data_IF_917910203558
#
_entry.id   IF_917910203558
#
_cell.length_a   1.000
_cell.length_b   1.000
_cell.length_c   1.000
_cell.angle_alpha   90.00
_cell.angle_beta   90.00
_cell.angle_gamma   90.00
#
_symmetry.space_group_name_H-M   'P 1'
#
loop_
_entity.id
_entity.type
_entity.pdbx_description
1 polymer ?
#
# COMPACT_ATOMS: atom_id res chain seq x y z
N UNK A 1 24.50 -4.18 -35.76
CA UNK A 1 24.88 -4.00 -34.92
C UNK A 1 24.47 -2.58 -33.92
N UNK A 2 23.69 -2.08 -33.30
CA UNK A 2 23.47 -0.83 -32.45
C UNK A 2 24.28 -0.91 -31.25
N UNK A 3 25.06 -0.98 -30.71
CA UNK A 3 25.37 -0.74 -29.16
C UNK A 3 24.64 0.22 -28.38
N UNK A 4 24.06 -0.07 -27.49
CA UNK A 4 23.33 1.29 -26.37
C UNK A 4 24.41 1.11 -25.08
N UNK A 5 24.68 2.09 -24.54
CA UNK A 5 25.71 2.28 -23.75
C UNK A 5 24.61 2.73 -22.24
N UNK A 6 25.54 1.90 -21.37
CA UNK A 6 24.65 1.68 -19.97
C UNK A 6 25.74 2.48 -19.21
N UNK A 7 24.93 4.02 -18.28
CA UNK A 7 25.26 4.66 -17.76
C UNK A 7 25.03 4.52 -16.25
N UNK A 8 25.89 3.94 -15.47
CA UNK A 8 25.59 3.10 -13.87
C UNK A 8 26.01 5.01 -13.32
N UNK A 9 25.09 5.04 -12.44
CA UNK A 9 25.49 6.28 -11.47
C UNK A 9 25.58 6.17 -10.38
N UNK A 10 26.45 5.49 -9.95
CA UNK A 10 26.94 5.81 -8.26
C UNK A 10 27.45 7.26 -7.47
N UNK A 11 26.73 7.36 -6.47
CA UNK A 11 27.17 8.50 -5.76
C UNK A 11 27.36 8.87 -4.13
N UNK A 12 28.22 7.66 -3.57
CA UNK A 12 28.18 8.02 -2.58
C UNK A 12 29.82 9.08 -1.62
N UNK A 13 29.25 10.13 -1.31
CA UNK A 13 30.67 10.83 0.14
C UNK A 13 30.16 11.11 1.28
N UNK A 14 30.54 10.55 2.34
CA UNK A 14 30.24 10.72 3.82
C UNK A 14 30.66 11.87 4.20
N UNK A 15 30.19 12.57 4.99
CA UNK A 15 30.62 13.29 6.30
C UNK A 15 29.38 13.81 7.17
N UNK A 16 29.29 13.91 8.60
CA UNK A 16 29.54 13.14 9.74
C UNK A 16 29.37 14.70 10.87
N UNK A 17 29.10 14.34 11.92
CA UNK A 17 28.65 14.50 13.27
C UNK A 17 27.65 13.91 14.05
N UNK A 18 28.64 13.42 15.21
CA UNK A 18 28.33 12.64 16.45
C UNK A 18 27.25 13.92 17.49
N UNK A 19 26.43 13.87 17.57
CA UNK A 19 25.98 14.71 18.88
C UNK A 19 25.45 13.31 19.89
N UNK A 20 26.38 13.02 20.90
CA UNK A 20 25.77 12.95 22.40
C UNK A 20 24.59 13.32 22.99
N UNK A 21 23.41 12.37 22.92
CA UNK A 21 22.83 12.97 23.49
C UNK A 21 22.28 12.00 25.22
N UNK A 22 23.25 12.73 26.13
CA UNK A 22 22.88 12.15 27.57
C UNK A 22 21.60 11.55 27.48
N UNK A 23 21.43 9.92 28.26
CA UNK A 23 20.32 9.72 28.75
C UNK A 23 19.99 10.48 30.70
N UNK A 24 19.26 10.91 30.68
CA UNK A 24 18.93 11.20 31.85
C UNK A 24 17.87 9.93 32.75
N UNK A 25 18.12 8.44 33.19
CA UNK A 25 17.45 7.97 33.92
C UNK A 25 16.35 8.77 34.91
N UNK A 26 15.66 8.52 35.38
CA UNK A 26 14.61 9.28 36.01
C UNK A 26 14.40 7.24 36.66
N UNK A 27 14.33 6.83 37.79
CA UNK A 27 14.22 5.65 38.48
C UNK A 27 12.64 6.75 39.73
N UNK A 28 11.27 6.05 39.86
CA UNK A 28 10.64 6.36 40.00
C UNK A 28 10.26 5.34 40.95
N UNK A 29 10.13 4.95 42.50
CA UNK A 29 10.57 4.16 42.75
C UNK A 29 8.46 3.69 43.31
N UNK A 30 7.96 2.57 43.64
CA UNK A 30 6.55 1.84 43.79
C UNK A 30 6.14 2.43 45.17
N UNK A 31 4.86 3.21 45.55
CA UNK A 31 3.65 3.01 46.17
C UNK A 31 2.72 1.63 46.00
N UNK A 32 2.61 1.11 47.29
CA UNK A 32 2.13 0.08 47.35
C UNK A 32 1.00 0.39 47.96
N UNK A 33 -0.55 -0.37 47.78
CA UNK A 33 -1.60 -0.25 48.23
C UNK A 33 -2.67 -1.13 47.56
N UNK A 34 -2.67 -2.06 48.74
CA UNK A 34 -3.55 -3.15 48.36
C UNK A 34 -4.86 -3.10 49.26
N UNK A 35 -6.41 -3.03 48.28
CA UNK A 35 -7.34 -3.03 48.28
C UNK A 35 -7.93 -4.22 47.21
N UNK A 36 -9.16 -4.51 48.02
CA UNK A 36 -10.02 -5.93 47.50
C UNK A 36 -10.59 -5.68 46.63
N UNK A 37 -10.93 -6.95 45.83
CA UNK A 37 -12.27 -6.90 44.99
C UNK A 37 -13.59 -7.56 45.39
N UNK A 38 -14.96 -6.86 44.73
CA UNK A 38 -15.16 -7.99 43.83
C UNK A 38 -15.86 -7.69 42.73
N UNK A 39 -15.44 -8.36 41.41
CA UNK A 39 -16.36 -8.89 40.10
C UNK A 39 -18.42 -8.31 40.48
N UNK A 40 -18.38 -7.75 39.40
CA UNK A 40 -19.83 -7.49 39.32
C UNK A 40 -20.07 -7.80 37.13
N UNK A 41 -20.57 -8.72 37.11
CA UNK A 41 -21.47 -8.58 35.78
C UNK A 41 -22.52 -8.19 34.68
N UNK A 42 -22.87 -7.09 34.24
CA UNK A 42 -23.71 -6.54 33.66
C UNK A 42 -23.78 -5.99 32.26
N UNK A 43 -23.86 -6.08 31.51
CA UNK A 43 -24.70 -6.38 29.65
C UNK A 43 -24.58 -5.03 29.05
N UNK A 44 -24.63 -4.39 28.14
CA UNK A 44 -24.42 -3.52 27.31
C UNK A 44 -23.66 -3.77 25.78
N UNK A 45 -24.69 -3.81 24.58
CA UNK A 45 -24.33 -3.97 23.61
C UNK A 45 -23.54 -2.37 23.11
N UNK A 46 -22.31 -2.06 23.11
CA UNK A 46 -21.67 -0.54 22.22
C UNK A 46 -20.31 -0.61 22.14
N UNK A 47 -20.06 -0.91 20.90
CA UNK A 47 -19.20 0.30 20.08
C UNK A 47 -18.22 -0.14 18.94
N UNK A 48 -18.93 -0.47 17.96
CA UNK A 48 -17.90 -0.15 17.02
C UNK A 48 -17.14 1.21 17.01
N UNK A 49 -15.99 0.96 17.45
CA UNK A 49 -15.22 2.02 17.23
C UNK A 49 -13.98 1.78 16.24
N UNK A 50 -13.92 2.00 15.24
CA UNK A 50 -12.57 1.75 14.49
C UNK A 50 -11.61 2.35 14.98
N UNK A 51 -10.74 1.16 14.97
CA UNK A 51 -9.03 1.34 15.25
C UNK A 51 -8.64 0.80 14.43
N UNK A 52 -8.25 1.19 12.93
CA UNK A 52 -7.73 0.43 11.80
C UNK A 52 -6.44 -0.23 12.42
N UNK A 53 -5.99 -1.09 12.74
CA UNK A 53 -5.12 -1.71 12.82
C UNK A 53 -5.47 -2.84 11.64
N UNK A 54 -4.82 -2.42 10.56
CA UNK A 54 -4.57 -3.23 8.97
C UNK A 54 -3.32 -4.38 9.10
N UNK A 55 -3.03 -4.33 11.08
CA UNK A 55 -2.18 -6.08 10.76
C UNK A 55 -3.43 -6.96 11.56
N UNK A 56 -4.21 -7.79 10.51
CA UNK A 56 -5.05 -8.38 10.78
C UNK A 56 -5.98 -9.33 9.69
N UNK A 57 -6.51 -8.27 8.44
CA UNK A 57 -7.05 -8.78 7.68
C UNK A 57 -6.22 -9.53 6.72
N UNK A 58 -6.74 -11.29 6.47
CA UNK A 58 -6.80 -12.57 6.30
C UNK A 58 -8.08 -12.62 5.29
N UNK A 59 -9.08 -12.36 5.77
CA UNK A 59 -9.97 -12.62 4.96
C UNK A 59 -11.00 -11.70 4.17
N UNK A 60 -11.46 -11.45 2.64
CA UNK A 60 -12.18 -10.53 2.50
C UNK A 60 -12.97 -10.02 3.14
N UNK A 61 -13.99 -11.39 3.87
CA UNK A 61 -15.08 -10.89 4.38
C UNK A 61 -15.29 -9.95 5.49
N UNK A 62 -13.48 -9.32 5.94
CA UNK A 62 -13.35 -8.47 6.69
C UNK A 62 -13.51 -6.99 6.42
N UNK A 63 -13.66 -7.13 5.00
CA UNK A 63 -13.22 -5.89 4.30
C UNK A 63 -14.60 -5.19 4.07
N UNK A 64 -14.81 -3.86 4.31
CA UNK A 64 -16.03 -3.33 3.46
C UNK A 64 -16.30 -3.27 2.17
N UNK A 65 -17.51 -2.62 2.26
CA UNK A 65 -18.68 -3.00 0.75
C UNK A 65 -17.47 -1.60 0.02
N UNK A 66 -16.77 -0.73 0.38
CA UNK A 66 -16.06 0.44 0.06
C UNK A 66 -14.83 0.28 -0.57
N UNK A 67 -13.86 -0.76 0.19
CA UNK A 67 -13.01 -1.47 0.07
C UNK A 67 -12.54 -2.57 -1.06
N UNK A 68 -14.17 -3.24 -1.02
CA UNK A 68 -14.34 -4.22 -2.08
C UNK A 68 -14.68 -3.19 -3.52
N UNK A 69 -15.50 -2.31 -3.76
CA UNK A 69 -15.18 -1.59 -4.49
C UNK A 69 -14.24 -1.04 -5.27
N UNK A 70 -13.31 -0.07 -4.33
CA UNK A 70 -11.86 0.40 -4.61
C UNK A 70 -11.17 -1.14 -5.11
N UNK A 71 -11.01 -2.53 -4.95
CA UNK A 71 -10.52 -3.07 -5.53
C UNK A 71 -11.26 -3.77 -6.98
N UNK A 72 -12.18 -3.87 -7.17
CA UNK A 72 -12.92 -3.93 -8.51
C UNK A 72 -12.78 -3.03 -9.32
N UNK A 73 -12.82 -1.74 -8.70
CA UNK A 73 -11.88 -0.27 -9.84
C UNK A 73 -10.32 -0.76 -9.96
N UNK A 74 -9.46 -1.43 -9.81
CA UNK A 74 -8.78 -1.50 -9.78
C UNK A 74 -8.46 -2.83 -10.58
N UNK A 75 -9.33 -3.92 -10.33
CA UNK A 75 -9.38 -4.79 -11.33
C UNK A 75 -10.14 -4.72 -12.92
N UNK A 76 -10.95 -3.44 -12.94
CA UNK A 76 -11.43 -3.51 -13.79
C UNK A 76 -10.77 -2.42 -14.58
N UNK A 77 -9.94 -1.53 -13.77
CA UNK A 77 -8.51 -0.57 -14.96
C UNK A 77 -7.43 -1.48 -15.23
N UNK A 78 -7.12 -2.81 -14.51
CA UNK A 78 -6.71 -3.58 -15.45
C UNK A 78 -6.77 -4.65 -16.54
N UNK A 79 -7.96 -5.00 -16.44
CA UNK A 79 -9.19 -5.39 -17.44
C UNK A 79 -9.11 -4.89 -19.01
N UNK A 80 -9.41 -3.51 -18.66
CA UNK A 80 -9.42 -2.55 -19.52
C UNK A 80 -8.02 -2.23 -20.70
N UNK A 81 -7.05 -2.13 -19.24
CA UNK A 81 -5.34 -2.05 -19.80
C UNK A 81 -5.32 -3.86 -20.58
N UNK A 82 -6.20 -4.39 -21.11
CA UNK A 82 -5.67 -5.66 -21.31
C UNK A 82 -4.41 -6.29 -20.21
N UNK A 83 -4.42 -6.21 -19.17
CA UNK A 83 -3.41 -6.70 -18.63
C UNK A 83 -3.84 -7.92 -17.49
N UNK A 84 -2.90 -9.06 -17.07
CA UNK A 84 -2.88 -10.06 -16.75
C UNK A 84 -3.31 -9.93 -15.41
N UNK A 85 -4.07 -11.02 -14.87
CA UNK A 85 -4.92 -11.43 -13.36
C UNK A 85 -3.42 -11.19 -12.44
N UNK A 86 -2.15 -11.71 -12.79
CA UNK A 86 -0.73 -11.59 -12.18
C UNK A 86 -1.11 -9.88 -12.13
N UNK A 87 -0.53 -8.86 -13.10
CA UNK A 87 -0.68 -7.67 -13.12
C UNK A 87 -1.70 -6.62 -12.01
N UNK A 88 -3.03 -7.45 -11.97
CA UNK A 88 -4.33 -7.33 -11.13
C UNK A 88 -4.22 -7.22 -9.76
N UNK A 89 -3.43 -8.59 -9.61
CA UNK A 89 -2.88 -8.74 -7.84
C UNK A 89 -2.36 -8.67 -7.56
N UNK A 90 -0.74 -7.88 -8.12
CA UNK A 90 0.09 -7.01 -7.81
C UNK A 90 -0.16 -5.70 -7.57
N UNK A 91 -0.81 -5.39 -8.13
CA UNK A 91 -1.96 -4.20 -7.62
C UNK A 91 -2.82 -4.14 -6.54
N UNK A 92 -3.69 -4.84 -6.75
CA UNK A 92 -4.33 -5.21 -4.93
C UNK A 92 -3.35 -5.49 -3.95
N UNK A 93 -2.68 -6.06 -3.83
CA UNK A 93 -1.58 -6.85 -3.45
C UNK A 93 -1.46 -4.88 -2.61
N UNK A 94 -0.52 -4.23 -3.77
CA UNK A 94 -0.36 -3.05 -3.15
C UNK A 94 -1.26 -2.12 -2.13
N UNK A 95 -2.10 -2.18 -2.91
CA UNK A 95 -3.37 -0.77 -2.40
C UNK A 95 -3.83 -1.92 -0.94
N UNK A 96 -3.24 -2.61 -0.74
CA UNK A 96 -4.04 -3.88 0.47
C UNK A 96 -2.69 -3.16 1.86
N UNK A 97 -1.41 -3.27 0.98
CA UNK A 97 -0.19 -2.65 1.95
C UNK A 97 -0.43 -1.16 1.97
N UNK A 98 -0.80 -0.82 0.93
CA UNK A 98 -0.48 1.35 1.20
C UNK A 98 -1.83 1.48 1.81
N UNK A 99 -3.41 1.11 2.01
CA UNK A 99 -4.16 1.79 2.38
C UNK A 99 -5.21 0.81 3.26
N UNK A 100 -4.77 -0.28 2.69
CA UNK A 100 -5.92 -1.62 2.88
C UNK A 100 -7.28 -1.57 2.24
N UNK A 101 -6.84 -0.83 1.21
CA UNK A 101 -7.44 -0.74 -0.11
C UNK A 101 -8.90 0.13 -0.21
N UNK A 102 -8.47 0.67 1.14
CA UNK A 102 -9.35 2.38 1.45
C UNK A 102 -8.30 3.42 0.48
N UNK A 103 -9.95 4.47 -0.54
CA UNK A 103 -9.23 5.50 -1.27
C UNK A 103 -9.28 6.76 -0.36
N UNK A 104 -7.82 7.00 0.57
CA UNK A 104 -7.95 7.96 1.23
C UNK A 104 -7.52 9.40 1.18
N UNK A 105 -7.89 10.51 1.47
CA UNK A 105 -7.41 11.93 0.93
C UNK A 105 -6.31 12.37 1.59
N UNK A 106 -5.42 11.34 2.60
CA UNK A 106 -4.16 11.81 2.82
C UNK A 106 -3.52 10.42 3.53
N UNK A 107 -2.03 11.02 4.02
CA UNK A 107 -1.26 10.02 4.59
C UNK A 107 -0.17 10.90 5.04
N UNK A 108 1.08 10.18 4.92
CA UNK A 108 2.62 10.54 5.01
C UNK A 108 3.09 12.15 4.22
N UNK A 109 3.57 12.82 4.86
CA UNK A 109 3.35 14.05 3.85
C UNK A 109 2.52 14.02 2.84
N UNK A 110 2.61 14.04 1.96
CA UNK A 110 1.48 14.15 0.73
C UNK A 110 0.99 13.02 -0.35
N UNK A 111 1.00 11.75 0.80
CA UNK A 111 1.06 10.30 0.11
C UNK A 111 -0.66 10.94 -0.41
N UNK A 112 -1.71 10.03 -0.56
CA UNK A 112 -2.53 10.01 -0.96
C UNK A 112 -3.60 8.49 -1.78
N UNK A 113 -4.77 8.30 -1.76
CA UNK A 113 -5.40 7.24 -2.62
C UNK A 113 -4.88 5.95 -1.94
N UNK A 114 -5.44 5.37 -2.88
CA UNK A 114 -5.10 3.53 -2.77
C UNK A 114 -3.78 3.21 -2.88
N UNK A 115 -3.38 3.53 -3.43
CA UNK A 115 -1.30 3.47 -3.44
C UNK A 115 -0.72 4.47 -2.92
N UNK A 116 -1.64 5.48 -1.52
CA UNK A 116 -0.37 6.26 -1.23
C UNK A 116 0.62 7.07 -1.97
N UNK A 117 0.30 7.50 -3.68
CA UNK A 117 1.01 7.69 -4.49
C UNK A 117 1.19 9.49 -4.23
N UNK A 118 2.56 9.76 -4.18
CA UNK A 118 3.03 11.25 -3.82
C UNK A 118 2.53 12.15 -5.35
N UNK A 119 2.04 13.75 -4.63
CA UNK A 119 1.96 14.39 -6.07
C UNK A 119 3.68 14.98 -5.76
N UNK A 120 4.55 15.48 -4.79
CA UNK A 120 5.53 15.78 -4.78
C UNK A 120 6.58 14.65 -5.22
N UNK A 121 6.41 13.77 -5.63
CA UNK A 121 7.34 12.81 -6.49
C UNK A 121 6.66 12.35 -7.89
N UNK A 122 5.82 13.62 -8.25
CA UNK A 122 4.64 13.61 -9.43
C UNK A 122 4.07 12.17 -9.93
N UNK A 123 3.43 11.50 -8.76
CA UNK A 123 2.13 10.92 -9.47
C UNK A 123 1.16 11.29 -10.27
N UNK A 124 0.98 12.88 -9.64
CA UNK A 124 0.15 13.26 -10.14
C UNK A 124 -0.59 14.50 -9.19
N UNK A 125 -1.09 15.30 -9.47
CA UNK A 125 -2.47 16.00 -8.61
C UNK A 125 -2.51 15.69 -7.25
N UNK A 126 -2.86 15.91 -6.27
CA UNK A 126 -4.14 15.49 -5.54
C UNK A 126 -5.12 15.01 -5.51
N UNK A 127 -5.69 16.23 -6.73
CA UNK A 127 -7.22 15.29 -7.29
C UNK A 127 -6.94 14.07 -8.13
N UNK A 128 -5.70 13.96 -8.97
CA UNK A 128 -5.22 12.76 -9.62
C UNK A 128 -4.93 11.12 -8.91
N UNK A 129 -4.58 11.55 -7.66
CA UNK A 129 -3.84 10.71 -6.85
C UNK A 129 -5.06 9.98 -6.13
N UNK A 130 -6.13 10.56 -5.90
CA UNK A 130 -7.37 10.38 -5.12
C UNK A 130 -8.40 9.81 -5.95
N UNK A 131 -8.43 10.08 -7.79
CA UNK A 131 -9.14 9.59 -8.11
C UNK A 131 -8.76 7.81 -8.43
N UNK A 132 -9.50 6.72 -8.09
CA UNK A 132 -9.07 5.30 -8.13
C UNK A 132 -8.34 4.66 -9.39
N UNK A 133 -9.13 5.51 -10.54
CA UNK A 133 -8.73 5.07 -12.21
C UNK A 133 -7.86 5.72 -12.57
N UNK A 134 -7.35 7.11 -12.39
CA UNK A 134 -6.16 7.69 -12.89
C UNK A 134 -4.98 7.01 -11.84
N UNK A 135 -5.10 7.03 -10.18
CA UNK A 135 -4.17 6.30 -9.33
C UNK A 135 -3.80 5.03 -10.15
N UNK A 136 -4.53 3.71 -9.86
CA UNK A 136 -4.99 2.64 -10.91
C UNK A 136 -3.55 2.39 -12.43
N UNK A 137 -4.67 3.35 -13.10
CA UNK A 137 -3.55 3.29 -14.57
C UNK A 137 -2.25 3.45 -14.22
N UNK A 138 -2.11 4.58 -13.46
CA UNK A 138 -0.61 5.05 -13.43
C UNK A 138 0.65 4.01 -12.47
N UNK A 139 -0.19 3.36 -11.50
CA UNK A 139 0.04 2.29 -11.10
C UNK A 139 0.92 1.22 -11.73
N UNK A 140 -0.39 0.56 -13.03
CA UNK A 140 0.05 -0.09 -14.03
C UNK A 140 1.17 0.25 -15.25
N UNK A 141 1.26 1.59 -15.23
CA UNK A 141 2.10 2.11 -16.17
C UNK A 141 1.41 2.19 -17.49
N UNK A 142 0.45 2.14 -17.66
CA UNK A 142 -0.24 2.91 -18.80
C UNK A 142 -1.46 4.24 -18.39
N UNK A 143 -1.22 5.36 -17.54
CA UNK A 143 -1.45 6.56 -17.76
C UNK A 143 -0.03 7.58 -18.32
N UNK A 144 -0.46 7.97 -19.18
CA UNK A 144 0.83 9.08 -20.03
C UNK A 144 0.41 10.19 -19.84
N UNK A 145 -0.52 10.52 -18.70
CA UNK A 145 0.07 12.26 -18.00
C UNK A 145 0.48 11.57 -16.42
N UNK A 146 0.90 10.50 -16.72
CA UNK A 146 1.86 10.26 -15.24
C UNK A 146 3.21 10.13 -15.29
N UNK A 147 4.59 10.35 -15.08
CA UNK A 147 5.79 10.64 -15.50
C UNK A 147 6.44 9.29 -14.84
N UNK A 148 5.83 9.34 -13.55
CA UNK A 148 6.42 7.96 -12.76
C UNK A 148 6.34 6.82 -13.70
N UNK A 149 7.62 5.22 -13.54
CA UNK A 149 7.26 4.10 -14.15
C UNK A 149 6.43 3.56 -13.31
N UNK A 150 5.30 2.66 -13.93
CA UNK A 150 4.13 1.84 -12.95
C UNK A 150 4.83 0.33 -13.64
N UNK A 151 3.88 -0.28 -13.26
CA UNK A 151 4.32 -2.11 -13.31
C UNK A 151 4.76 -2.42 -14.62
N UNK A 152 3.75 -1.79 -16.00
CA UNK A 152 4.17 -2.29 -17.17
C UNK A 152 5.34 -2.20 -17.74
N UNK A 153 6.25 -1.03 -16.94
CA UNK A 153 7.26 -0.04 -17.33
C UNK A 153 9.01 -0.81 -16.31
N UNK A 154 8.43 -1.80 -15.80
CA UNK A 154 9.66 -2.46 -15.18
C UNK A 154 9.69 -3.59 -15.72
N UNK A 155 11.56 -3.30 -15.48
CA UNK A 155 12.07 -4.97 -16.44
C UNK A 155 11.28 -6.30 -15.99
N UNK A 156 11.31 -7.11 -16.86
CA UNK A 156 11.27 -8.26 -16.35
C UNK A 156 10.04 -8.72 -15.18
N UNK A 157 9.18 -7.64 -14.51
CA UNK A 157 7.91 -7.36 -13.85
C UNK A 157 7.39 -8.96 -13.74
N UNK A 158 7.09 -9.49 -15.22
CA UNK A 158 6.34 -10.75 -15.57
C UNK A 158 6.94 -12.06 -14.17
N UNK A 159 8.52 -11.84 -14.82
CA UNK A 159 9.06 -12.91 -14.10
C UNK A 159 9.66 -13.15 -12.67
N UNK A 160 9.28 -11.89 -12.43
CA UNK A 160 9.67 -12.22 -10.39
C UNK A 160 8.67 -11.90 -9.60
N UNK A 161 8.87 -12.15 -8.40
CA UNK A 161 7.82 -12.27 -7.32
C UNK A 161 6.61 -11.49 -7.19
N UNK A 162 5.64 -11.53 -7.09
CA UNK A 162 4.41 -10.13 -7.08
C UNK A 162 4.95 -9.29 -6.09
N UNK A 163 5.53 -9.54 -4.82
CA UNK A 163 6.03 -8.79 -3.73
C UNK A 163 6.93 -8.05 -4.52
N UNK A 164 7.81 -8.84 -4.83
CA UNK A 164 9.25 -7.95 -5.30
C UNK A 164 8.81 -7.09 -6.50
N UNK A 165 7.74 -7.34 -7.72
CA UNK A 165 7.30 -6.33 -8.84
C UNK A 165 6.61 -5.02 -7.83
N UNK A 166 5.64 -5.27 -7.08
CA UNK A 166 5.02 -4.18 -6.04
C UNK A 166 6.08 -3.49 -5.63
N UNK A 167 7.55 -3.90 -4.88
CA UNK A 167 8.60 -3.25 -4.51
C UNK A 167 9.64 -2.13 -5.36
N UNK A 168 9.35 -2.98 -6.24
CA UNK A 168 10.20 -2.12 -8.03
C UNK A 168 9.18 -0.55 -8.20
N UNK A 169 7.91 -0.77 -8.40
CA UNK A 169 6.84 0.17 -8.53
C UNK A 169 6.74 1.65 -7.55
N UNK A 170 6.72 0.85 -6.25
CA UNK A 170 6.53 1.69 -5.08
C UNK A 170 7.66 2.33 -4.39
N UNK A 171 9.39 1.21 -4.17
CA UNK A 171 10.20 2.11 -4.13
C UNK A 171 10.24 2.06 -2.34
N UNK A 172 9.62 1.46 -1.65
CA UNK A 172 8.98 1.72 -0.26
C UNK A 172 10.38 1.18 0.79
N UNK A 173 10.65 1.62 1.84
CA UNK A 173 12.30 1.04 2.51
C UNK A 173 11.84 -0.16 3.26
N UNK A 174 10.58 -1.21 2.85
CA UNK A 174 10.37 -2.29 3.47
C UNK A 174 10.13 -3.38 2.10
N UNK A 175 10.93 -3.80 1.44
CA UNK A 175 10.68 -4.97 0.08
C UNK A 175 9.93 -5.91 0.87
N UNK A 176 9.76 -6.55 1.94
CA UNK A 176 9.28 -8.08 2.57
C UNK A 176 7.65 -7.69 2.63
N UNK A 177 7.17 -6.36 3.07
CA UNK A 177 5.94 -6.55 3.74
C UNK A 177 4.65 -6.56 2.76
N UNK A 178 5.02 -6.40 1.08
CA UNK A 178 3.80 -6.64 -0.04
C UNK A 178 3.33 -8.47 -0.31
N UNK A 179 4.56 -9.14 0.11
CA UNK A 179 4.30 -10.41 -0.36
C UNK A 179 3.29 -11.24 0.94
N UNK A 180 3.19 -10.34 2.20
CA UNK A 180 1.86 -11.06 2.88
C UNK A 180 0.35 -11.02 2.55
N UNK A 181 0.08 -10.09 1.94
CA UNK A 181 -0.88 -9.88 1.16
C UNK A 181 -1.04 -10.56 -0.14
N UNK A 182 -0.16 -11.30 -0.61
CA UNK A 182 -0.31 -12.51 -1.97
C UNK A 182 -1.93 -13.22 -2.05
N UNK A 183 -1.80 -14.10 -1.02
CA UNK A 183 -3.63 -14.58 -0.86
C UNK A 183 -4.25 -13.85 -0.78
N UNK A 184 -4.72 -13.27 -0.07
CA UNK A 184 -6.14 -11.88 -0.32
C UNK A 184 -6.54 -11.00 -1.10
N UNK A 185 -5.05 -10.72 -2.07
CA UNK A 185 -5.21 -10.78 -3.42
C UNK A 185 -5.59 -11.02 -4.13
N UNK A 186 -5.07 -12.52 -4.18
CA UNK A 186 -5.28 -13.28 -5.37
C UNK A 186 -6.48 -13.54 -5.13
N UNK A 187 -7.58 -14.21 -3.95
CA UNK A 187 -8.75 -13.99 -3.52
C UNK A 187 -10.07 -13.22 -4.19
N UNK A 188 -9.06 -12.27 -4.12
CA UNK A 188 -10.25 -10.66 -4.37
C UNK A 188 -9.75 -10.86 -5.63
N UNK A 189 -9.11 -11.02 -6.45
CA UNK A 189 -8.64 -10.97 -8.22
C UNK A 189 -9.59 -11.92 -8.55
N UNK A 190 -9.78 -13.55 -8.18
CA UNK A 190 -10.54 -14.54 -8.32
C UNK A 190 -11.99 -14.53 -8.30
N UNK A 191 -12.39 -13.64 -7.20
CA UNK A 191 -13.95 -13.69 -7.32
C UNK A 191 -14.46 -12.14 -7.38
N UNK A 192 -13.86 -11.19 -8.84
CA UNK A 192 -14.24 -9.94 -8.66
C UNK A 192 -14.05 -10.00 -10.61
N UNK A 193 -13.78 -11.33 -11.05
CA UNK A 193 -13.65 -11.12 -12.68
C UNK A 193 -14.76 -11.34 -13.27
N UNK A 194 -16.01 -10.91 -12.91
CA UNK A 194 -16.91 -10.44 -12.72
C UNK A 194 -17.38 -8.54 -13.20
N UNK A 195 -16.02 -8.44 -12.79
CA UNK A 195 -15.84 -6.59 -13.01
C UNK A 195 -16.09 -6.36 -14.23
N UNK A 196 -17.15 -5.20 -14.99
CA UNK A 196 -16.58 -4.39 -16.38
C UNK A 196 -15.13 -4.02 -16.41
N UNK A 197 -14.58 -3.99 -17.46
CA UNK A 197 -13.51 -3.31 -18.15
C UNK A 197 -13.79 -2.03 -17.56
N UNK A 198 -12.58 -0.96 -17.34
CA UNK A 198 -12.31 0.08 -17.04
C UNK A 198 -11.64 1.00 -18.23
N UNK A 199 -11.70 1.69 -19.22
CA UNK A 199 -11.12 2.23 -19.98
C UNK A 199 -10.44 3.68 -19.71
#
# INVERSE_FOLDING_TARGET
>A
MRTFAVTALSAAVIAGGLSLAAATSASADPITGAVDQPSDNASGPGQHQGDTAAAGIDDPEELSSEQIDNARTIIGVGKGAELSEKAQKIAVMTALQESSLQNLDGGDRDSAGAFQQRPSMRWGSIAQVTDPVFASKSFYGVNPDSPNPGLTQIDNWEGIDPGEAAQDVQASAYPDEYAKWEPLAEQLVDDNQDVDDIE
#
